data_IF_439717177603
#
_entry.id   IF_439717177603
#
_cell.length_a   1.000
_cell.length_b   1.000
_cell.length_c   1.000
_cell.angle_alpha   90.00
_cell.angle_beta   90.00
_cell.angle_gamma   90.00
#
_symmetry.space_group_name_H-M   'P 1'
#
loop_
_entity.id
_entity.type
_entity.pdbx_description
1 polymer ?
#
# COMPACT_ATOMS: atom_id res chain seq x y z
N UNK A 1 23.40 20.60 7.83
CA UNK A 1 24.22 21.29 7.05
C UNK A 1 24.21 21.25 5.56
N UNK A 2 23.76 20.53 4.94
CA UNK A 2 23.31 20.44 3.34
C UNK A 2 22.05 20.38 2.85
N UNK A 3 21.08 20.17 3.81
CA UNK A 3 19.53 20.07 3.49
C UNK A 3 19.09 21.66 3.80
N UNK A 4 19.85 22.32 5.02
CA UNK A 4 19.65 23.61 5.54
C UNK A 4 20.06 24.32 4.24
N UNK A 5 20.76 24.58 3.45
CA UNK A 5 21.51 25.27 2.09
C UNK A 5 19.98 25.02 1.24
N UNK A 6 19.65 23.43 1.07
CA UNK A 6 18.93 22.90 -0.01
C UNK A 6 17.07 24.05 0.43
N UNK A 7 16.95 24.03 2.02
CA UNK A 7 15.59 24.61 1.99
C UNK A 7 15.73 26.42 1.69
N UNK A 8 16.86 26.99 2.20
CA UNK A 8 16.97 28.28 0.97
C UNK A 8 16.64 28.41 -0.04
N UNK A 9 17.34 27.67 -0.91
CA UNK A 9 16.26 27.38 -2.27
C UNK A 9 14.81 26.78 -2.39
N UNK A 10 14.78 26.05 -1.93
CA UNK A 10 13.53 25.72 -1.87
C UNK A 10 12.04 27.14 -1.35
N UNK A 11 13.01 27.81 -0.61
CA UNK A 11 11.85 28.74 -0.01
C UNK A 11 12.01 30.09 -1.13
N UNK A 12 12.95 29.83 -1.86
CA UNK A 12 12.92 31.12 -3.36
C UNK A 12 11.44 30.74 -4.28
N UNK A 13 10.63 29.17 -3.95
CA UNK A 13 9.75 29.53 -4.97
C UNK A 13 8.07 29.50 -3.82
N UNK A 14 6.89 29.87 -4.67
CA UNK A 14 6.06 30.45 -4.26
C UNK A 14 5.33 29.73 -4.48
N UNK A 15 4.22 28.66 -3.85
CA UNK A 15 4.52 28.13 -2.25
C UNK A 15 5.94 27.73 -2.55
N UNK A 16 6.61 27.52 -1.09
CA UNK A 16 7.73 26.80 -1.31
C UNK A 16 8.19 25.69 -1.57
N UNK A 17 8.54 25.21 -2.09
CA UNK A 17 8.95 24.10 -2.10
C UNK A 17 9.77 23.01 -0.87
N UNK A 18 9.50 21.29 -1.08
CA UNK A 18 10.10 20.81 -0.28
C UNK A 18 10.55 19.28 -1.08
N UNK A 19 11.09 18.83 -0.13
CA UNK A 19 11.97 17.42 -0.46
C UNK A 19 11.51 16.11 0.46
N UNK A 20 11.42 14.86 0.21
CA UNK A 20 11.01 13.65 1.01
C UNK A 20 12.57 13.38 1.46
N UNK A 21 12.89 12.80 2.72
CA UNK A 21 13.71 11.54 3.08
C UNK A 21 14.06 10.72 2.52
N UNK A 22 14.42 9.77 2.01
CA UNK A 22 14.59 8.38 2.43
C UNK A 22 15.77 8.21 3.36
N UNK A 23 15.40 7.96 4.39
CA UNK A 23 16.45 7.99 5.95
C UNK A 23 16.00 6.41 6.32
N UNK A 24 17.10 5.89 6.44
CA UNK A 24 16.91 4.59 7.47
C UNK A 24 18.07 4.70 8.33
N UNK A 25 17.25 5.62 9.24
CA UNK A 25 17.81 6.14 11.08
C UNK A 25 16.76 5.58 11.65
N UNK A 26 17.08 5.78 12.96
CA UNK A 26 16.34 5.37 13.82
C UNK A 26 14.69 6.94 14.10
N UNK A 27 13.61 6.29 14.46
CA UNK A 27 13.16 6.99 14.63
C UNK A 27 12.93 8.10 15.11
N UNK A 28 13.49 7.80 16.39
CA UNK A 28 13.63 9.25 17.34
C UNK A 28 14.62 10.25 16.42
N UNK A 29 15.10 10.21 15.01
CA UNK A 29 15.90 10.62 14.71
C UNK A 29 15.41 11.56 13.40
N UNK A 30 14.16 10.52 12.68
CA UNK A 30 13.71 11.12 11.72
C UNK A 30 13.55 12.30 11.49
N UNK A 31 12.80 13.29 12.80
CA UNK A 31 12.43 14.56 12.69
C UNK A 31 13.43 15.42 12.66
N UNK A 32 15.00 14.95 12.63
CA UNK A 32 15.93 16.27 12.04
C UNK A 32 16.30 16.16 10.32
N UNK A 33 15.81 15.47 9.73
CA UNK A 33 15.15 15.22 8.39
C UNK A 33 13.82 15.73 7.90
N UNK A 34 12.92 15.58 8.71
CA UNK A 34 11.83 16.38 8.05
C UNK A 34 11.45 17.62 8.83
N UNK A 35 12.41 18.61 9.39
CA UNK A 35 11.86 19.35 10.07
C UNK A 35 11.55 20.47 8.63
N UNK A 36 10.92 21.49 9.29
CA UNK A 36 10.73 22.43 8.13
C UNK A 36 11.84 23.64 7.77
N UNK A 37 13.51 23.65 8.56
CA UNK A 37 14.01 23.94 8.28
C UNK A 37 15.23 22.94 7.47
N UNK A 38 14.89 21.56 7.01
CA UNK A 38 15.46 20.78 6.26
C UNK A 38 14.92 20.40 4.72
N UNK A 39 14.40 19.01 4.87
CA UNK A 39 13.76 18.68 4.06
C UNK A 39 12.34 18.99 3.92
N UNK A 40 11.80 19.03 5.02
CA UNK A 40 10.03 18.85 5.10
C UNK A 40 9.68 17.81 5.20
N UNK A 41 9.82 16.94 4.87
CA UNK A 41 9.07 15.40 5.09
C UNK A 41 10.31 14.21 5.21
N UNK A 42 9.41 13.48 5.87
CA UNK A 42 10.60 11.64 5.95
C UNK A 42 9.55 10.68 5.62
N UNK A 43 10.03 9.12 4.70
CA UNK A 43 9.25 8.54 4.31
C UNK A 43 9.18 8.02 5.58
N UNK A 44 7.33 6.95 6.10
CA UNK A 44 6.99 6.31 7.49
C UNK A 44 7.25 5.23 6.28
N UNK A 45 8.44 4.51 6.63
CA UNK A 45 8.65 3.08 6.53
C UNK A 45 8.02 2.10 7.15
N UNK A 46 7.77 2.40 8.29
CA UNK A 46 7.23 1.91 9.03
C UNK A 46 5.53 0.93 9.20
N UNK A 47 4.91 1.99 8.61
CA UNK A 47 3.61 1.91 8.27
C UNK A 47 3.67 1.22 7.10
N UNK A 48 4.88 1.28 5.88
CA UNK A 48 5.00 0.18 4.69
C UNK A 48 5.21 -1.51 5.03
N UNK A 49 5.64 -1.55 6.38
CA UNK A 49 6.32 -2.77 7.35
C UNK A 49 4.97 -3.17 7.54
N UNK A 50 4.41 -2.63 7.78
CA UNK A 50 2.97 -3.40 8.91
C UNK A 50 2.21 -4.86 7.91
N UNK A 51 1.88 -5.68 8.71
CA UNK A 51 0.38 -6.66 8.49
C UNK A 51 -0.71 -5.99 8.30
N UNK A 52 -1.77 -6.86 8.42
CA UNK A 52 -3.14 -6.25 7.97
C UNK A 52 -3.99 -6.33 9.42
N UNK A 53 -2.96 -5.94 10.55
CA UNK A 53 -3.23 -6.51 11.90
C UNK A 53 -3.44 -4.94 12.30
N UNK A 54 -4.96 -5.04 13.17
CA UNK A 54 -5.51 -3.27 13.94
C UNK A 54 -4.50 -2.33 14.78
N UNK A 55 -4.24 -3.52 15.64
CA UNK A 55 -3.51 -2.45 16.14
C UNK A 55 -2.06 -2.46 15.94
N UNK A 56 -1.50 -2.65 15.22
CA UNK A 56 -0.18 -2.74 14.39
C UNK A 56 -0.29 -1.99 13.15
N UNK A 57 -1.62 -1.54 12.55
CA UNK A 57 -1.43 -0.67 12.12
C UNK A 57 -2.18 0.48 12.57
N UNK A 58 -2.73 0.46 13.60
CA UNK A 58 -3.37 1.97 14.42
C UNK A 58 -1.96 2.54 15.32
N UNK A 59 -0.97 1.35 15.87
CA UNK A 59 0.25 2.13 16.25
C UNK A 59 1.20 3.45 15.68
N UNK A 60 1.50 2.38 13.96
CA UNK A 60 2.10 2.76 12.98
C UNK A 60 1.09 4.44 12.55
N UNK A 61 -0.09 4.93 12.86
CA UNK A 61 -0.28 5.63 12.66
C UNK A 61 -0.39 6.71 13.96
N UNK A 62 -0.34 6.44 14.54
CA UNK A 62 -0.24 7.14 15.84
C UNK A 62 1.52 7.75 15.95
N UNK A 63 2.56 7.04 15.64
CA UNK A 63 3.94 6.50 15.79
C UNK A 63 3.91 7.90 14.01
N UNK A 64 3.74 8.03 13.21
CA UNK A 64 3.38 8.62 12.31
C UNK A 64 2.99 10.73 12.65
N UNK A 65 2.19 10.14 12.80
CA UNK A 65 1.29 11.74 13.36
C UNK A 65 2.36 12.42 14.36
N UNK A 66 2.47 11.30 15.16
CA UNK A 66 3.62 12.08 16.62
C UNK A 66 4.75 12.35 16.04
N UNK A 67 5.48 11.50 15.07
CA UNK A 67 6.57 12.02 14.05
C UNK A 67 6.78 13.51 13.51
N UNK A 68 5.43 13.55 12.86
CA UNK A 68 5.08 14.74 12.14
C UNK A 68 4.78 16.07 13.20
N UNK A 69 4.17 16.24 14.38
CA UNK A 69 4.37 16.57 15.12
C UNK A 69 5.69 17.14 15.94
N UNK A 70 6.23 16.29 16.13
CA UNK A 70 7.76 16.46 16.82
C UNK A 70 8.61 17.42 15.41
N UNK A 71 8.47 17.41 14.16
CA UNK A 71 9.31 17.68 13.52
C UNK A 71 8.77 18.92 12.76
N UNK A 72 7.46 19.50 13.00
CA UNK A 72 6.57 20.74 12.92
C UNK A 72 6.63 20.74 10.99
N UNK A 73 6.24 19.15 10.75
CA UNK A 73 6.17 19.01 8.93
C UNK A 73 4.94 17.98 9.01
N UNK A 74 4.12 17.80 8.27
CA UNK A 74 3.49 16.35 7.45
C UNK A 74 4.19 15.38 7.50
N UNK A 75 2.72 14.08 8.04
CA UNK A 75 2.84 13.03 7.89
C UNK A 75 3.10 12.52 6.64
N UNK A 76 3.82 11.90 6.01
CA UNK A 76 3.82 10.32 5.45
C UNK A 76 3.34 8.96 4.78
N UNK A 77 2.85 8.62 4.18
CA UNK A 77 2.08 7.31 4.42
C UNK A 77 1.86 6.22 2.90
N UNK A 78 2.68 5.26 3.18
CA UNK A 78 3.32 4.60 2.19
C UNK A 78 2.66 3.17 2.32
N UNK A 79 1.99 2.49 1.42
CA UNK A 79 1.44 1.01 1.56
C UNK A 79 2.72 -0.15 0.87
N UNK A 80 3.40 0.47 -0.34
CA UNK A 80 3.77 -0.15 -0.90
C UNK A 80 5.22 1.09 -1.97
N UNK A 81 6.27 -0.01 -2.31
CA UNK A 81 7.58 0.76 -2.91
C UNK A 81 7.97 -0.17 -3.44
N UNK A 82 9.38 0.31 -4.12
CA UNK A 82 10.23 -0.48 -4.77
C UNK A 82 11.31 -1.41 -4.11
N UNK A 83 11.48 -1.43 -2.75
CA UNK A 83 11.81 -1.95 -1.65
C UNK A 83 11.16 -2.96 -1.06
N UNK A 84 9.83 -3.53 -0.80
CA UNK A 84 8.96 -4.34 0.08
C UNK A 84 8.32 -4.95 -0.93
N UNK A 85 8.01 -5.99 -0.70
CA UNK A 85 6.71 -6.96 -1.48
C UNK A 85 5.03 -6.21 -1.65
N UNK A 86 4.46 -6.20 -2.65
CA UNK A 86 3.24 -5.71 -2.89
C UNK A 86 2.55 -5.92 -1.85
N UNK A 87 1.86 -4.82 -1.21
CA UNK A 87 0.84 -4.90 0.02
C UNK A 87 -0.54 -5.70 -0.56
N UNK A 88 -0.86 -5.96 -1.89
CA UNK A 88 -1.70 -6.79 -2.19
C UNK A 88 -1.67 -8.41 -1.96
N UNK A 89 -0.26 -8.55 -1.99
CA UNK A 89 0.11 -9.75 -1.78
C UNK A 89 0.70 -10.26 -0.40
N UNK A 90 0.99 -9.08 0.42
CA UNK A 90 1.70 -8.95 1.93
C UNK A 90 0.41 -9.40 2.80
N UNK A 91 -0.81 -9.03 2.18
CA UNK A 91 -2.48 -9.15 3.19
C UNK A 91 -3.18 -10.00 2.45
N UNK A 92 -2.61 -10.98 1.42
CA UNK A 92 -3.20 -11.79 1.20
C UNK A 92 -2.26 -13.57 1.91
N UNK A 93 -1.02 -13.10 2.27
CA UNK A 93 -0.57 -14.13 3.34
C UNK A 93 -1.00 -14.27 4.54
N UNK A 94 -0.58 -15.22 5.00
CA UNK A 94 -1.57 -15.15 6.79
C UNK A 94 -0.60 -14.29 7.52
N UNK A 95 -1.41 -13.30 8.57
CA UNK A 95 -0.97 -11.84 9.39
C UNK A 95 -0.60 -12.40 10.56
N UNK A 96 1.04 -12.16 10.71
CA UNK A 96 1.57 -12.30 11.97
C UNK A 96 1.56 -11.10 12.67
N UNK A 97 0.51 -11.35 14.04
CA UNK A 97 0.73 -10.16 14.95
C UNK A 97 2.46 -9.54 15.11
N UNK A 98 3.28 -8.46 15.71
CA UNK A 98 4.53 -7.92 15.45
C UNK A 98 5.58 -8.92 15.11
N UNK A 99 5.24 -9.05 13.50
CA UNK A 99 5.79 -10.15 12.86
C UNK A 99 7.11 -8.77 12.54
N UNK A 100 8.34 -8.64 12.16
CA UNK A 100 9.32 -8.10 12.44
C UNK A 100 9.57 -8.07 10.27
N UNK A 101 9.16 -6.67 10.01
CA UNK A 101 9.25 -6.24 8.65
C UNK A 101 9.30 -7.23 7.29
N UNK A 102 7.58 -7.74 7.19
CA UNK A 102 7.17 -8.56 5.99
C UNK A 102 8.32 -9.71 6.33
N UNK A 103 9.26 -10.24 6.80
CA UNK A 103 9.72 -11.27 6.80
C UNK A 103 9.25 -12.76 6.57
N UNK A 104 7.75 -12.85 6.54
CA UNK A 104 6.92 -14.08 5.94
C UNK A 104 7.13 -13.93 4.48
N UNK A 105 6.97 -13.08 3.85
CA UNK A 105 6.35 -12.03 2.37
C UNK A 105 8.19 -12.71 1.71
N UNK A 106 9.42 -12.25 2.72
CA UNK A 106 10.23 -12.46 1.90
C UNK A 106 10.70 -13.94 2.27
N UNK A 107 10.33 -14.83 2.61
CA UNK A 107 10.93 -16.21 3.13
C UNK A 107 9.84 -16.60 1.90
N UNK A 108 8.54 -16.13 1.78
CA UNK A 108 7.48 -16.79 0.51
C UNK A 108 8.15 -16.63 -0.54
N UNK A 109 9.01 -15.29 -1.54
CA UNK A 109 9.82 -14.91 -2.17
C UNK A 109 11.04 -15.90 -2.60
N UNK A 110 11.52 -16.27 -1.77
CA UNK A 110 12.88 -16.73 -1.97
C UNK A 110 12.56 -18.58 -2.04
N UNK A 111 11.19 -19.04 -1.84
CA UNK A 111 10.45 -20.05 -2.49
C UNK A 111 9.67 -20.20 -3.56
N UNK A 112 10.11 -19.11 -4.47
CA UNK A 112 9.45 -18.96 -5.47
C UNK A 112 7.30 -18.71 -5.40
N UNK A 113 6.65 -17.98 -4.17
CA UNK A 113 5.54 -18.29 -3.25
C UNK A 113 5.11 -19.55 -3.05
N UNK A 114 6.03 -20.29 -3.11
CA UNK A 114 5.28 -21.85 -2.62
C UNK A 114 5.02 -22.21 -0.98
N UNK A 115 5.92 -21.45 -0.85
CA UNK A 115 5.91 -21.60 1.13
C UNK A 115 4.56 -21.39 1.45
N UNK A 116 3.58 -20.55 1.69
CA UNK A 116 2.92 -20.02 1.81
C UNK A 116 1.63 -20.26 0.80
N UNK A 117 0.31 -20.11 0.92
CA UNK A 117 -0.49 -20.07 0.30
C UNK A 117 -1.28 -18.41 0.62
N UNK A 118 -1.44 -17.73 -1.03
CA UNK A 118 -1.62 -16.36 -1.33
C UNK A 118 -3.21 -16.80 -1.43
N UNK A 119 -3.53 -15.97 -0.58
CA UNK A 119 -4.92 -15.53 -1.22
C UNK A 119 -5.09 -14.42 -1.50
N UNK A 120 -5.16 -13.93 -3.20
CA UNK A 120 -5.59 -12.82 -3.76
C UNK A 120 -6.59 -12.50 -3.99
N UNK A 121 -7.41 -12.78 -3.91
CA UNK A 121 -8.66 -12.16 -3.37
C UNK A 121 -8.88 -11.61 -2.00
N UNK A 122 -8.34 -12.41 -1.02
CA UNK A 122 -8.55 -11.35 0.10
C UNK A 122 -7.40 -10.25 0.31
N UNK A 123 -6.23 -10.82 -0.30
CA UNK A 123 -5.20 -9.62 -0.84
C UNK A 123 -5.65 -8.11 -1.26
N UNK A 124 -6.68 -8.66 -2.36
CA UNK A 124 -7.02 -7.08 -2.49
C UNK A 124 -8.03 -6.61 -2.01
N UNK A 125 -9.12 -7.36 -1.25
CA UNK A 125 -9.68 -6.97 -0.61
C UNK A 125 -9.67 -5.93 0.25
N UNK A 126 -7.97 -6.47 1.06
CA UNK A 126 -7.66 -5.93 2.08
C UNK A 126 -6.92 -4.66 1.36
N UNK A 127 -6.34 -4.47 0.56
CA UNK A 127 -5.29 -3.60 -0.46
C UNK A 127 -6.76 -2.55 -0.68
N UNK A 128 -7.84 -2.68 -0.93
CA UNK A 128 -8.91 -1.55 -1.55
C UNK A 128 -9.56 -1.11 0.02
N UNK A 129 -9.69 -1.67 1.28
CA UNK A 129 -9.94 -1.33 2.70
C UNK A 129 -8.46 -0.38 3.27
N UNK A 130 -7.29 -0.65 3.06
CA UNK A 130 -6.27 -0.27 3.00
C UNK A 130 -5.87 1.23 2.42
N UNK A 131 -6.07 1.08 1.29
CA UNK A 131 -6.27 2.84 0.28
C UNK A 131 -6.68 3.58 0.85
N UNK A 132 -8.58 3.50 1.28
CA UNK A 132 -9.42 4.49 1.88
C UNK A 132 -8.62 4.15 3.22
N UNK A 133 -8.22 3.58 3.74
CA UNK A 133 -8.21 4.00 5.36
C UNK A 133 -6.48 4.84 5.45
N UNK A 134 -5.80 4.82 4.44
CA UNK A 134 -4.97 5.45 4.33
C UNK A 134 -5.04 6.92 3.68
N UNK A 135 -5.45 7.42 2.53
CA UNK A 135 -6.21 8.42 1.82
C UNK A 135 -6.46 9.54 2.45
N UNK A 136 -7.81 8.72 3.91
CA UNK A 136 -8.10 10.02 4.63
C UNK A 136 -7.48 10.18 5.93
N UNK A 137 -5.94 9.89 6.11
CA UNK A 137 -5.33 10.90 6.89
C UNK A 137 -4.07 11.50 6.78
N UNK A 138 -4.24 12.67 7.91
CA UNK A 138 -3.55 13.98 7.44
C UNK A 138 -2.16 13.74 7.04
N UNK A 139 -1.94 14.43 5.71
CA UNK A 139 -0.27 14.61 5.20
C UNK A 139 -0.64 13.78 3.82
N UNK A 140 0.74 13.55 3.07
CA UNK A 140 1.30 13.01 2.04
C UNK A 140 1.07 11.85 2.26
N UNK A 141 0.13 11.43 0.72
CA UNK A 141 -0.05 9.65 0.37
C UNK A 141 1.04 9.59 -0.68
N UNK A 142 1.67 8.63 -0.51
CA UNK A 142 2.65 8.17 -1.79
C UNK A 142 2.10 6.95 -2.38
N UNK A 143 1.29 6.76 -3.35
CA UNK A 143 1.33 5.50 -4.54
C UNK A 143 1.99 4.61 -5.10
N UNK A 144 2.90 4.00 -4.96
CA UNK A 144 3.75 3.25 -5.51
C UNK A 144 2.84 2.45 -6.74
N UNK A 145 3.39 2.84 -8.19
CA UNK A 145 2.63 1.98 -8.97
C UNK A 145 2.44 0.75 -9.40
N UNK A 146 0.95 0.68 -9.76
CA UNK A 146 0.73 -1.25 -9.90
C UNK A 146 -0.18 -1.20 -8.49
N UNK A 147 0.05 -0.17 -7.44
CA UNK A 147 -0.57 -0.27 -6.32
C UNK A 147 -2.48 -0.28 -6.69
N UNK A 148 -2.80 0.89 -7.80
CA UNK A 148 -3.56 1.37 -8.64
C UNK A 148 -4.50 0.23 -8.89
N UNK A 149 -3.94 -0.84 -9.50
CA UNK A 149 -4.03 -2.01 -10.19
C UNK A 149 -4.61 -3.34 -9.43
N UNK A 150 -3.92 -2.85 -8.03
CA UNK A 150 -4.33 -3.52 -6.86
C UNK A 150 -3.22 -5.51 -7.35
N UNK A 151 -2.35 -5.16 -8.16
CA UNK A 151 -1.45 -5.79 -8.86
C UNK A 151 -0.38 -6.96 -7.73
N UNK A 152 -0.83 -7.92 -7.90
CA UNK A 152 0.11 -8.78 -6.91
C UNK A 152 1.65 -8.99 -7.25
N UNK A 153 2.03 -9.57 -5.99
CA UNK A 153 3.89 -9.64 -6.45
C UNK A 153 4.26 -10.75 -7.34
N UNK A 154 5.18 -10.76 -8.27
CA UNK A 154 5.60 -11.45 -8.70
C UNK A 154 7.01 -12.28 -8.54
N UNK A 155 6.39 -13.26 -7.37
CA UNK A 155 6.65 -14.25 -6.60
C UNK A 155 8.30 -15.32 -7.46
N UNK A 156 7.34 -15.88 -8.76
CA UNK A 156 7.85 -16.91 -9.46
C UNK A 156 8.68 -16.22 -10.31
N UNK A 157 9.24 -14.99 -10.60
CA UNK A 157 10.68 -15.22 -11.53
C UNK A 157 11.62 -16.11 -11.54
N UNK A 158 11.98 -16.52 -12.55
CA UNK A 158 12.93 -17.81 -12.66
C UNK A 158 14.02 -16.36 -12.46
N UNK A 159 15.17 -17.64 -11.32
CA UNK A 159 16.11 -17.09 -10.72
C UNK A 159 17.42 -16.09 -11.48
N UNK A 160 17.50 -16.98 -12.96
CA UNK A 160 18.18 -16.43 -14.25
C UNK A 160 18.12 -15.03 -14.54
N UNK A 161 16.37 -14.68 -14.71
CA UNK A 161 15.77 -13.63 -15.33
C UNK A 161 16.05 -12.46 -14.01
N UNK A 162 16.71 -12.30 -12.83
CA UNK A 162 16.34 -11.34 -11.84
C UNK A 162 17.59 -10.53 -12.23
N UNK A 163 17.31 -9.42 -12.09
CA UNK A 163 17.97 -8.12 -12.17
C UNK A 163 18.68 -7.37 -10.92
N UNK A 164 17.38 -7.53 -9.93
CA UNK A 164 17.92 -7.05 -8.37
C UNK A 164 19.63 -7.60 -7.87
N UNK A 165 21.00 -6.43 -7.58
CA UNK A 165 21.73 -7.27 -7.27
C UNK A 165 21.78 -8.10 -5.87
N UNK A 166 20.64 -7.50 -5.05
CA UNK A 166 20.12 -8.34 -3.60
C UNK A 166 20.28 -9.75 -4.15
N UNK A 167 19.58 -10.35 -5.22
CA UNK A 167 19.42 -11.80 -6.03
C UNK A 167 21.11 -12.68 -6.43
N UNK A 168 21.62 -11.59 -6.97
CA UNK A 168 22.90 -11.89 -7.23
C UNK A 168 24.11 -12.15 -6.70
N UNK A 169 24.13 -11.56 -5.40
CA UNK A 169 24.64 -11.83 -4.05
C UNK A 169 24.44 -12.94 -3.35
N UNK A 170 22.92 -13.42 -3.16
CA UNK A 170 22.10 -14.37 -2.87
C UNK A 170 22.40 -15.44 -3.75
N UNK A 171 22.32 -15.42 -4.87
CA UNK A 171 22.01 -17.14 -5.69
C UNK A 171 23.01 -18.31 -5.36
N UNK A 172 24.12 -18.27 -4.71
CA UNK A 172 24.98 -18.81 -4.58
C UNK A 172 24.59 -19.61 -2.85
N UNK A 173 23.84 -18.99 -2.10
CA UNK A 173 23.20 -19.30 -0.95
C UNK A 173 22.17 -19.33 -0.74
N UNK A 174 21.47 -18.96 -2.05
CA UNK A 174 19.90 -18.29 -1.79
C UNK A 174 19.33 -17.81 -0.41
N UNK A 175 20.10 -16.84 -0.22
CA UNK A 175 19.86 -16.56 1.10
C UNK A 175 18.04 -15.14 0.74
N UNK A 176 18.03 -14.55 -0.05
CA UNK A 176 17.19 -13.72 -0.69
C UNK A 176 17.13 -13.77 -1.99
N UNK A 177 15.92 -13.44 -2.44
CA UNK A 177 15.00 -13.05 -3.72
C UNK A 177 15.44 -11.86 -4.50
N UNK A 178 15.32 -11.16 -3.53
CA UNK A 178 16.04 -9.37 -4.30
C UNK A 178 13.77 -9.15 -4.13
N UNK A 179 14.48 -8.02 -4.56
CA UNK A 179 12.76 -6.75 -4.95
C UNK A 179 12.19 -7.16 -6.40
N UNK A 180 12.64 -7.66 -7.51
CA UNK A 180 12.28 -7.90 -8.54
C UNK A 180 10.39 -8.08 -8.97
N UNK A 181 10.07 -9.03 -7.84
CA UNK A 181 8.90 -8.88 -8.13
C UNK A 181 7.55 -7.73 -7.96
N UNK A 182 8.34 -7.02 -7.39
CA UNK A 182 7.30 -5.31 -7.70
C UNK A 182 7.86 -4.59 -8.49
N UNK A 183 9.03 -4.75 -9.08
CA UNK A 183 9.39 -4.03 -9.73
C UNK A 183 8.78 -4.24 -11.49
N UNK A 184 8.45 -5.13 -11.92
CA UNK A 184 8.40 -6.33 -13.18
C UNK A 184 6.73 -4.55 -13.57
N UNK A 185 7.64 -4.15 -15.10
CA UNK A 185 7.06 -3.52 -16.09
C UNK A 185 5.19 -3.90 -15.53
N UNK A 186 4.79 -2.42 -15.90
CA UNK A 186 2.88 -2.33 -15.97
C UNK A 186 2.83 -3.25 -17.14
N UNK A 187 1.32 -3.77 -16.99
CA UNK A 187 0.53 -3.76 -18.18
C UNK A 187 -0.63 -2.82 -18.66
N UNK A 188 -0.79 -2.14 -19.82
CA UNK A 188 -1.33 -1.29 -20.15
C UNK A 188 -2.35 -2.12 -20.91
N UNK A 189 -1.95 -3.02 -21.76
CA UNK A 189 -3.07 -3.60 -22.65
C UNK A 189 -3.30 -5.17 -23.07
N UNK A 190 -4.12 -5.66 -22.55
CA UNK A 190 -4.51 -6.93 -22.00
C UNK A 190 -4.08 -7.70 -23.27
N UNK A 191 -4.37 -6.96 -24.51
CA UNK A 191 -4.38 -7.70 -26.41
C UNK A 191 -2.87 -8.36 -26.59
N UNK A 192 -2.43 -6.98 -25.44
CA UNK A 192 -0.34 -7.41 -25.94
C UNK A 192 0.23 -7.98 -25.16
N UNK A 193 -0.50 -9.44 -25.09
CA UNK A 193 0.50 -10.43 -23.89
C UNK A 193 1.41 -10.84 -23.92
N UNK A 194 2.28 -11.48 -23.69
CA UNK A 194 3.71 -12.35 -24.16
C UNK A 194 3.03 -13.73 -24.48
N UNK A 195 3.83 -13.59 -25.65
CA UNK A 195 3.41 -14.89 -26.13
C UNK A 195 4.00 -16.20 -25.56
N UNK A 196 3.31 -17.32 -25.12
CA UNK A 196 3.87 -18.61 -24.09
C UNK A 196 4.04 -19.74 -25.49
N UNK A 197 5.58 -19.86 -25.10
CA UNK A 197 5.97 -21.25 -25.93
C UNK A 197 5.17 -22.84 -25.89
N UNK A 198 4.88 -22.66 -23.97
CA UNK A 198 3.70 -24.12 -23.83
C UNK A 198 2.73 -23.14 -23.46
N UNK A 199 1.50 -23.45 -22.95
CA UNK A 199 -0.52 -23.07 -22.48
C UNK A 199 0.42 -23.08 -21.08
N UNK A 200 0.92 -23.84 -20.07
CA UNK A 200 1.34 -23.98 -18.95
C UNK A 200 2.53 -23.33 -18.46
N UNK A 201 3.27 -22.55 -19.98
CA UNK A 201 4.13 -21.68 -19.01
C UNK A 201 3.78 -20.29 -18.45
N UNK A 202 4.37 -19.68 -17.57
CA UNK A 202 4.17 -18.31 -16.71
C UNK A 202 4.37 -17.58 -17.28
N UNK A 203 5.26 -17.51 -18.16
CA UNK A 203 6.33 -16.20 -18.92
C UNK A 203 6.19 -16.53 -20.13
N UNK A 204 5.97 -15.50 -20.99
CA UNK A 204 5.78 -15.43 -22.33
C UNK A 204 7.21 -14.38 -22.79
N UNK A 205 7.09 -14.24 -24.41
CA UNK A 205 7.83 -13.66 -24.76
C UNK A 205 7.35 -12.45 -26.01
N UNK A 206 8.04 -11.89 -26.86
CA UNK A 206 7.50 -10.97 -28.13
C UNK A 206 5.88 -9.88 -27.58
N UNK A 207 6.22 -9.63 -26.82
CA UNK A 207 5.04 -8.92 -25.93
C UNK A 207 5.02 -7.86 -24.90
N UNK A 208 4.39 -7.41 -23.98
CA UNK A 208 5.04 -6.62 -23.09
C UNK A 208 3.39 -5.91 -22.24
N UNK A 209 2.40 -6.36 -22.46
CA UNK A 209 0.92 -5.47 -22.13
C UNK A 209 1.10 -4.22 -22.51
N UNK A 210 1.55 -4.08 -23.82
CA UNK A 210 1.82 -2.41 -23.97
C UNK A 210 2.91 -1.85 -23.34
N UNK A 211 3.84 -2.20 -22.47
CA UNK A 211 4.59 -1.31 -21.91
C UNK A 211 5.98 -1.03 -22.73
N UNK A 212 6.54 -1.62 -23.89
CA UNK A 212 6.73 -1.47 -24.73
C UNK A 212 6.30 -1.32 -25.91
N UNK A 213 6.72 -0.13 -26.88
CA UNK A 213 6.30 -0.27 -28.29
C UNK A 213 6.06 -1.06 -29.15
N UNK A 214 5.13 -1.76 -29.96
CA UNK A 214 4.67 -2.81 -30.93
C UNK A 214 6.03 -2.78 -31.73
N UNK A 215 6.72 -3.98 -31.87
CA UNK A 215 7.86 -4.29 -32.55
C UNK A 215 9.23 -4.32 -31.96
N UNK A 216 9.21 -3.84 -30.50
CA UNK A 216 10.37 -3.69 -30.14
C UNK A 216 11.57 -4.45 -30.20
N UNK A 217 13.00 -4.49 -30.28
CA UNK A 217 14.08 -5.63 -30.71
C UNK A 217 14.31 -6.66 -29.75
N UNK A 218 13.90 -6.15 -28.39
CA UNK A 218 14.07 -6.71 -26.58
C UNK A 218 12.89 -6.75 -25.66
N UNK A 219 12.67 -7.38 -25.37
CA UNK A 219 11.39 -8.08 -24.20
C UNK A 219 12.18 -7.10 -22.82
N UNK A 220 10.94 -6.57 -22.11
CA UNK A 220 11.37 -5.83 -20.96
C UNK A 220 12.27 -6.54 -20.03
N UNK A 221 12.93 -5.72 -19.32
CA UNK A 221 13.88 -6.06 -18.63
C UNK A 221 13.22 -6.78 -17.24
N UNK A 222 12.54 -7.45 -16.64
CA UNK A 222 11.65 -8.66 -16.34
C UNK A 222 10.66 -8.86 -16.65
N UNK A 223 10.47 -10.49 -16.91
CA UNK A 223 9.49 -11.01 -17.69
C UNK A 223 7.98 -10.92 -16.73
N UNK A 224 6.74 -10.73 -17.58
CA UNK A 224 5.77 -10.08 -17.18
C UNK A 224 4.81 -11.76 -17.11
N UNK A 225 4.00 -11.96 -16.57
CA UNK A 225 3.39 -12.94 -16.29
C UNK A 225 2.29 -13.08 -16.69
N UNK A 226 1.87 -14.23 -17.30
CA UNK A 226 0.80 -14.12 -17.90
C UNK A 226 -0.74 -13.60 -17.30
N UNK A 227 -0.57 -13.56 -15.93
CA UNK A 227 -2.33 -13.34 -15.45
C UNK A 227 -2.20 -11.65 -15.07
N UNK A 228 -0.96 -10.67 -15.97
CA UNK A 228 -1.40 -9.67 -16.03
C UNK A 228 -2.15 -9.14 -16.96
N UNK A 229 -2.38 -9.73 -17.77
CA UNK A 229 -4.06 -9.87 -18.53
C UNK A 229 -4.94 -8.80 -17.65
N UNK A 230 -5.01 -9.62 -16.37
CA UNK A 230 -6.67 -9.42 -15.70
C UNK A 230 -6.45 -7.84 -15.07
N UNK A 231 -5.16 -7.65 -15.25
CA UNK A 231 -4.66 -6.42 -14.15
C UNK A 231 -4.36 -5.20 -15.24
N UNK A 232 -4.53 -5.70 -16.69
CA UNK A 232 -3.98 -4.39 -17.34
C UNK A 232 -5.26 -3.02 -17.22
N UNK A 233 -4.48 -1.75 -17.37
CA UNK A 233 -5.36 -0.93 -17.47
C UNK A 233 -6.13 -0.56 -18.10
N UNK A 234 -6.32 -1.48 -19.63
CA UNK A 234 -7.17 -1.15 -20.52
C UNK A 234 -8.88 -2.20 -20.13
N UNK A 235 -8.19 -3.28 -19.05
CA UNK A 235 -9.23 -3.85 -18.60
C UNK A 235 -10.12 -3.25 -17.21
N UNK A 236 -9.04 -2.70 -16.31
CA UNK A 236 -9.20 -1.91 -15.22
C UNK A 236 -10.40 -0.78 -15.34
N UNK A 237 -9.82 -0.12 -16.85
CA UNK A 237 -10.61 1.24 -16.45
C UNK A 237 -11.97 1.25 -17.10
N UNK A 238 -11.98 -0.09 -18.24
CA UNK A 238 -13.42 -0.90 -18.22
C UNK A 238 -14.82 -1.26 -17.34
N UNK A 239 -13.83 -2.11 -15.89
CA UNK A 239 -14.98 -1.86 -14.91
C UNK A 239 -14.86 -0.99 -14.10
N UNK A 240 -15.78 -0.47 -13.50
CA UNK A 240 -16.34 0.73 -12.69
C UNK A 240 -15.86 0.32 -11.14
N UNK A 241 -16.14 -1.22 -11.14
CA UNK A 241 -15.58 -2.16 -9.45
C UNK A 241 -14.42 -2.00 -9.47
N UNK A 242 -13.46 -1.91 -10.71
CA UNK A 242 -11.65 -2.24 -10.59
C UNK A 242 -11.45 -1.46 -9.43
N UNK A 243 -10.08 -1.89 -9.13
CA UNK A 243 -9.53 -1.42 -8.24
C UNK A 243 -8.75 0.36 -8.95
N UNK A 244 -8.56 0.53 -9.97
CA UNK A 244 -8.29 1.38 -10.67
C UNK A 244 -9.50 2.52 -10.28
N UNK A 245 -10.77 2.39 -10.86
CA UNK A 245 -11.22 3.04 -10.48
C UNK A 245 -11.73 3.68 -9.23
N UNK A 246 -11.54 2.53 -8.22
CA UNK A 246 -11.70 3.19 -7.07
C UNK A 246 -10.96 4.29 -6.34
N UNK A 247 -8.94 4.22 -6.95
CA UNK A 247 -8.56 5.03 -6.63
C UNK A 247 -8.71 6.11 -7.09
N UNK A 248 -9.04 6.23 -8.51
CA UNK A 248 -9.55 7.05 -9.25
C UNK A 248 -10.64 8.31 -8.80
N UNK A 249 -11.92 7.56 -8.12
CA UNK A 249 -12.77 8.33 -6.90
C UNK A 249 -12.06 8.32 -5.70
N UNK A 250 -11.60 7.67 -5.20
CA UNK A 250 -10.76 7.80 -3.55
C UNK A 250 -10.35 9.44 -3.67
N UNK A 251 -9.37 9.42 -4.92
CA UNK A 251 -8.40 10.21 -4.78
C UNK A 251 -9.40 11.80 -4.99
N UNK A 252 -10.29 12.01 -6.38
CA UNK A 252 -10.86 13.13 -6.87
C UNK A 252 -11.86 13.00 -5.08
N UNK A 253 -12.33 12.14 -4.83
CA UNK A 253 -12.95 12.86 -3.36
C UNK A 253 -12.45 13.44 -2.18
N UNK A 254 -11.15 12.95 -2.30
CA UNK A 254 -9.92 13.21 -1.42
C UNK A 254 -9.47 14.81 -1.30
N UNK A 255 -9.13 15.32 -2.93
CA UNK A 255 -8.94 16.48 -3.13
C UNK A 255 -9.86 17.66 -2.55
N UNK A 256 -11.32 17.15 -2.61
CA UNK A 256 -12.29 18.10 -2.20
C UNK A 256 -12.91 17.79 -0.91
N UNK A 257 -12.35 16.64 -0.06
CA UNK A 257 -12.57 16.27 1.40
C UNK A 257 -11.53 16.51 2.60
N UNK A 258 -10.10 17.05 1.94
CA UNK A 258 -9.31 17.22 2.62
C UNK A 258 -9.35 18.66 3.44
N UNK A 259 -9.51 18.93 4.46
CA UNK A 259 -9.15 20.16 4.94
C UNK A 259 -7.79 20.63 4.75
N UNK A 260 -7.96 21.94 6.04
CA UNK A 260 -6.41 22.57 5.42
C UNK A 260 -5.14 22.15 6.52
N UNK A 261 -6.25 21.55 7.75
CA UNK A 261 -5.56 21.40 8.64
C UNK A 261 -5.03 19.66 8.88
N UNK A 262 -4.50 19.41 9.88
CA UNK A 262 -4.01 18.01 10.14
C UNK A 262 -4.70 17.80 11.16
N UNK A 263 -5.10 18.27 11.77
CA UNK A 263 -6.05 17.59 13.06
C UNK A 263 -7.10 15.91 12.92
N UNK A 264 -6.70 15.34 13.40
CA UNK A 264 -7.57 13.68 13.58
C UNK A 264 -7.50 13.27 15.00
N UNK A 265 -9.18 12.62 15.03
CA UNK A 265 -9.48 12.80 16.09
C UNK A 265 -10.01 11.07 16.01
N UNK A 266 -9.56 10.66 17.25
CA UNK A 266 -9.79 9.15 17.33
C UNK A 266 -11.39 8.85 17.45
N UNK A 267 -12.51 7.85 16.86
CA UNK A 267 -13.59 7.48 17.11
C UNK A 267 -13.87 6.14 17.68
N UNK A 268 -12.81 5.44 18.09
CA UNK A 268 -12.57 4.12 18.41
C UNK A 268 -12.09 3.96 19.91
N UNK A 269 -11.66 5.31 20.63
CA UNK A 269 -11.09 5.11 21.76
C UNK A 269 -11.77 4.66 23.58
N UNK A 270 -13.03 4.90 22.81
CA UNK A 270 -13.66 4.73 24.41
C UNK A 270 -14.50 3.21 23.69
N UNK A 271 -14.16 2.31 22.42
CA UNK A 271 -14.62 1.16 22.28
C UNK A 271 -13.82 -0.16 23.37
N UNK A 272 -13.70 -0.91 24.05
CA UNK A 272 -12.79 -1.81 25.12
C UNK A 272 -12.45 -2.52 24.30
N UNK A 273 -11.03 -2.17 24.18
CA UNK A 273 -9.73 -3.25 24.08
C UNK A 273 -9.73 -4.55 24.62
N UNK A 274 -11.21 -5.10 25.30
CA UNK A 274 -11.33 -6.55 25.84
C UNK A 274 -12.30 -7.24 25.41
N UNK A 275 -12.54 -7.00 24.23
CA UNK A 275 -13.31 -7.80 23.16
C UNK A 275 -12.17 -8.25 22.16
N UNK A 276 -11.74 -9.52 22.83
CA UNK A 276 -11.04 -10.96 22.59
C UNK A 276 -12.10 -11.49 21.12
N UNK A 277 -12.36 -11.20 20.18
CA UNK A 277 -12.86 -11.89 18.86
C UNK A 277 -12.09 -12.55 18.02
N UNK A 278 -11.98 -13.68 18.77
CA UNK A 278 -11.50 -14.51 17.54
C UNK A 278 -10.82 -15.81 18.38
N UNK A 279 -10.97 -17.09 17.94
CA UNK A 279 -9.92 -17.70 18.49
C UNK A 279 -8.32 -18.46 18.53
N UNK A 280 -7.87 -17.55 17.97
CA UNK A 280 -6.67 -16.91 17.62
C UNK A 280 -6.00 -15.57 18.64
N UNK A 281 -6.51 -14.85 19.59
CA UNK A 281 -6.05 -13.96 20.38
C UNK A 281 -6.05 -12.57 19.67
N UNK A 282 -6.45 -12.85 18.17
CA UNK A 282 -6.44 -11.79 17.30
C UNK A 282 -7.27 -10.39 17.95
N UNK A 283 -6.98 -9.62 18.67
CA UNK A 283 -7.79 -8.39 18.85
C UNK A 283 -8.42 -7.87 17.44
N UNK A 284 -9.75 -8.58 17.04
CA UNK A 284 -10.80 -7.82 16.42
C UNK A 284 -11.21 -6.66 16.85
N UNK A 285 -11.11 -5.93 15.95
CA UNK A 285 -11.67 -4.53 16.02
C UNK A 285 -11.61 -3.17 14.92
N UNK A 286 -12.00 -2.39 15.03
CA UNK A 286 -12.32 -0.71 14.22
C UNK A 286 -11.02 0.01 14.45
N UNK A 287 -10.25 0.27 12.97
CA UNK A 287 -9.83 1.77 13.61
C UNK A 287 -11.04 2.72 12.53
N UNK A 288 -10.86 3.65 13.39
CA UNK A 288 -12.05 5.10 13.35
C UNK A 288 -11.29 6.26 13.37
N UNK A 289 -11.66 7.50 12.67
CA UNK A 289 -11.16 8.39 12.86
C UNK A 289 -11.59 9.48 12.14
N UNK A 290 -11.91 10.85 12.49
CA UNK A 290 -12.51 11.72 11.42
C UNK A 290 -11.19 13.33 11.31
N UNK A 291 -11.82 13.80 10.67
CA UNK A 291 -11.20 14.96 9.84
C UNK A 291 -12.08 16.25 10.97
N UNK A 292 -11.08 17.66 11.12
CA UNK A 292 -12.21 18.56 11.85
C UNK A 292 -13.53 19.01 10.72
N UNK A 293 -13.62 18.80 9.67
CA UNK A 293 -14.45 18.90 8.77
C UNK A 293 -15.95 17.98 9.05
N UNK A 294 -15.32 17.09 9.55
CA UNK A 294 -16.69 15.37 9.67
C UNK A 294 -16.46 13.99 8.57
N UNK A 295 -15.07 14.46 8.04
CA UNK A 295 -14.77 13.19 6.94
C UNK A 295 -13.95 12.18 8.07
N UNK A 296 -14.65 11.56 8.04
CA UNK A 296 -14.62 10.30 8.69
C UNK A 296 -14.22 8.97 8.14
N UNK A 297 -13.33 7.97 8.06
CA UNK A 297 -12.69 6.89 8.05
C UNK A 297 -13.22 5.68 9.07
N UNK A 298 -13.85 4.56 8.38
CA UNK A 298 -13.93 3.69 9.60
C UNK A 298 -13.19 2.19 8.68
N UNK A 299 -12.45 1.52 9.50
CA UNK A 299 -12.02 0.20 9.16
C UNK A 299 -12.40 -0.84 9.80
N UNK A 300 -13.08 -2.44 9.40
CA UNK A 300 -12.89 -3.29 10.24
C UNK A 300 -11.82 -4.16 9.88
N UNK A 301 -11.01 -4.86 11.34
CA UNK A 301 -9.99 -5.52 10.70
C UNK A 301 -11.11 -6.94 11.45
N UNK A 302 -12.24 -6.93 11.98
CA UNK A 302 -12.54 -8.01 13.02
C UNK A 302 -13.45 -8.83 12.22
N UNK A 303 -13.75 -9.77 12.22
CA UNK A 303 -14.79 -11.06 11.58
C UNK A 303 -16.02 -10.75 12.01
N UNK A 304 -16.11 -9.91 12.63
CA UNK A 304 -18.12 -9.69 13.05
C UNK A 304 -18.20 -8.36 12.38
N UNK A 305 -19.35 -8.43 11.45
CA UNK A 305 -19.68 -6.69 10.83
C UNK A 305 -20.00 -5.92 12.19
N UNK A 306 -19.01 -4.64 11.92
CA UNK A 306 -18.80 -3.40 13.09
C UNK A 306 -20.14 -2.23 12.50
N UNK A 307 -20.97 -2.12 13.94
CA UNK A 307 -21.71 -0.71 13.58
C UNK A 307 -20.61 0.72 12.87
N UNK A 308 -21.56 1.15 12.09
CA UNK A 308 -21.28 2.85 11.98
C UNK A 308 -21.72 3.91 12.58
N UNK A 309 -21.12 4.77 12.77
CA UNK A 309 -21.29 6.04 13.08
C UNK A 309 -22.56 6.74 12.42
N UNK A 310 -22.93 7.18 12.74
CA UNK A 310 -24.30 7.99 12.20
C UNK A 310 -23.76 9.18 11.17
N UNK A 311 -24.15 8.47 10.05
CA UNK A 311 -23.22 9.92 9.04
C UNK A 311 -23.66 9.43 7.73
N UNK A 312 -23.69 10.04 6.56
CA UNK A 312 -23.83 9.88 5.29
C UNK A 312 -22.60 8.89 4.53
N UNK A 313 -23.01 8.31 3.86
CA UNK A 313 -21.93 7.45 3.24
C UNK A 313 -21.42 7.75 2.34
N UNK A 314 -19.79 8.07 1.81
CA UNK A 314 -19.10 9.06 0.86
C UNK A 314 -18.89 8.15 0.05
N UNK A 315 -18.03 7.00 0.60
CA UNK A 315 -17.40 6.24 -0.71
C UNK A 315 -17.01 4.49 0.30
N UNK A 316 -17.10 3.48 0.21
CA UNK A 316 -16.72 2.07 0.52
C UNK A 316 -15.80 1.15 -0.62
N UNK A 317 -15.30 0.46 0.45
CA UNK A 317 -13.77 -0.12 -0.45
C UNK A 317 -14.85 -1.33 -0.73
N UNK A 318 -15.99 -1.74 -0.43
CA UNK A 318 -16.76 -2.86 -0.56
C UNK A 318 -18.14 -2.70 0.11
N UNK A 319 -18.97 -3.92 -0.24
CA UNK A 319 -20.24 -3.73 -0.12
C UNK A 319 -20.57 -3.34 1.43
N UNK A 320 -21.64 -3.18 2.11
CA UNK A 320 -21.71 -3.08 3.44
C UNK A 320 -23.04 -4.17 3.12
N UNK A 321 -23.03 -4.83 5.07
CA UNK A 321 -24.36 -5.44 5.30
C UNK A 321 -25.63 -4.94 4.57
N UNK A 322 -26.43 -5.85 4.11
CA UNK A 322 -28.21 -5.66 4.55
C UNK A 322 -28.70 -4.63 4.90
N UNK A 323 -27.93 -4.69 6.47
CA UNK A 323 -28.32 -3.98 7.48
C UNK A 323 -27.74 -2.83 7.82
N UNK A 324 -26.58 -2.47 6.83
CA UNK A 324 -25.73 -1.53 6.53
C UNK A 324 -24.82 -1.16 8.00
N UNK A 325 -24.41 -2.61 8.09
CA UNK A 325 -22.79 -2.73 9.23
C UNK A 325 -21.67 -2.74 8.24
N UNK A 326 -20.50 -2.92 8.58
CA UNK A 326 -18.99 -2.61 7.96
C UNK A 326 -18.81 -3.97 7.70
N UNK A 327 -18.97 -4.76 6.80
CA UNK A 327 -18.31 -6.14 6.87
C UNK A 327 -16.69 -6.18 7.39
N UNK A 328 -15.97 -6.82 7.56
CA UNK A 328 -14.47 -7.70 7.89
C UNK A 328 -13.47 -6.89 6.69
N UNK A 329 -12.36 -6.88 6.89
CA UNK A 329 -11.54 -6.19 5.55
C UNK A 329 -12.18 -5.04 4.75
N UNK A 330 -13.04 -3.94 5.18
CA UNK A 330 -13.70 -3.15 4.61
C UNK A 330 -13.46 -1.94 5.33
N UNK A 331 -13.42 -0.92 4.72
CA UNK A 331 -13.39 0.30 5.10
C UNK A 331 -14.45 1.41 4.41
N UNK A 332 -15.08 2.11 4.80
CA UNK A 332 -15.75 3.59 4.69
C UNK A 332 -15.79 4.60 4.94
N UNK A 333 -16.11 5.19 4.00
CA UNK A 333 -15.83 7.43 3.99
C UNK A 333 -16.93 7.70 4.51
N UNK A 334 -17.56 8.30 5.73
CA UNK A 334 -18.86 8.99 6.20
C UNK A 334 -18.45 10.40 6.66
N UNK A 335 -19.38 11.15 5.97
CA UNK A 335 -19.90 12.33 6.12
C UNK A 335 -20.43 12.69 7.55
N UNK A 336 -20.05 12.62 8.74
CA UNK A 336 -20.63 12.87 10.31
C UNK A 336 -21.41 14.53 10.05
#
# INVERSE_FOLDING_TARGET
>A
YIYREWRKVFNEYNPPAFAVAEAWVNPDRQHLYASTEELGQVFNFEFAKKDWIRDDMHLAIEEGLESAERSGSSATWVMSNHDVPRHASRYGLPQVPASSHHQLAKDWLLRDGTTYEENRELGAKRARAAILMELALPGSTYIYQGEELGLPEVADIPWDELEDPTAFNSVREQIEKGRDGCRVPLPWVAADAPKLDDPDDEFGHDGSFGFSPAGAEHDPHLPQPKWYKDFAVDVEDADPNSMLNLYRKALSLRHNLMPQDTELQWLDEDRPSDVRDGADGQRGGVIAYSRSNGWASVTNFGERPAELPQGDVILASGELTEDGRLPQDTTVWLQL
#
